data_IF_753158351701
#
_entry.id   IF_753158351701
#
_cell.length_a   1.000
_cell.length_b   1.000
_cell.length_c   1.000
_cell.angle_alpha   90.00
_cell.angle_beta   90.00
_cell.angle_gamma   90.00
#
_symmetry.space_group_name_H-M   'P 1'
#
loop_
_entity.id
_entity.type
_entity.pdbx_description
1 polymer ?
#
# COMPACT_ATOMS: atom_id res chain seq x y z
N UNK A 1 1.12 -3.59 -0.43
CA UNK A 1 1.18 -4.89 0.56
C UNK A 1 2.33 -4.48 1.19
N UNK A 2 3.69 -4.02 0.92
CA UNK A 2 4.53 -3.87 1.82
C UNK A 2 4.66 -3.19 2.90
N UNK A 3 3.93 -1.67 2.90
CA UNK A 3 3.37 -0.94 3.59
C UNK A 3 2.42 -1.71 4.60
N UNK A 4 1.52 -2.25 4.32
CA UNK A 4 1.22 -3.01 5.26
C UNK A 4 1.44 -4.09 6.23
N UNK A 5 2.79 -4.74 5.57
CA UNK A 5 3.85 -5.89 6.35
C UNK A 5 4.38 -5.01 7.40
N UNK A 6 5.07 -3.64 7.14
CA UNK A 6 5.55 -2.48 7.63
C UNK A 6 4.53 -2.46 9.17
N UNK A 7 3.31 -1.90 8.61
CA UNK A 7 2.56 -1.62 9.42
C UNK A 7 2.78 -2.56 10.84
N UNK A 8 2.46 -3.88 10.45
CA UNK A 8 2.50 -5.13 11.50
C UNK A 8 3.87 -4.95 12.16
N UNK A 9 5.02 -4.55 11.75
CA UNK A 9 6.30 -4.66 12.53
C UNK A 9 5.47 -3.59 13.86
N UNK A 10 4.98 -2.73 13.72
CA UNK A 10 4.56 -1.62 15.16
C UNK A 10 4.01 -2.90 15.98
N UNK A 11 3.71 -4.07 16.08
CA UNK A 11 3.24 -5.03 16.97
C UNK A 11 4.42 -5.77 18.23
N UNK A 12 4.68 -6.07 17.72
CA UNK A 12 6.58 -6.32 18.29
C UNK A 12 7.66 -5.82 18.18
N UNK A 13 7.80 -4.76 17.60
CA UNK A 13 9.05 -3.83 17.34
C UNK A 13 8.78 -2.50 17.41
N UNK A 14 9.81 -1.60 17.73
CA UNK A 14 9.80 -0.24 17.60
C UNK A 14 10.78 -0.01 16.67
N UNK A 15 10.41 0.39 15.37
CA UNK A 15 11.28 0.52 14.63
C UNK A 15 11.87 2.11 14.73
N UNK A 16 13.34 2.38 14.57
CA UNK A 16 13.32 4.14 14.03
C UNK A 16 12.22 4.88 13.36
N UNK A 17 11.82 4.33 12.12
CA UNK A 17 10.94 5.59 11.64
C UNK A 17 10.23 4.58 10.69
N UNK A 18 9.14 5.03 9.97
CA UNK A 18 8.70 4.19 8.97
C UNK A 18 7.92 4.95 7.74
N UNK A 19 8.37 4.71 6.85
CA UNK A 19 8.00 5.07 5.47
C UNK A 19 7.04 4.21 4.31
N UNK A 20 5.78 4.99 4.69
CA UNK A 20 4.23 3.97 3.89
C UNK A 20 3.85 4.73 2.83
N UNK A 21 4.22 3.99 1.52
CA UNK A 21 3.53 5.05 0.43
C UNK A 21 2.24 3.73 -0.13
N UNK A 22 1.17 4.41 0.11
CA UNK A 22 -0.03 4.25 -0.46
C UNK A 22 -0.43 3.28 -0.06
N UNK A 23 -0.16 2.95 1.49
CA UNK A 23 -0.37 1.99 2.45
C UNK A 23 -1.73 1.95 2.69
N UNK A 24 -3.04 0.91 2.69
CA UNK A 24 -3.96 0.79 3.58
C UNK A 24 -3.75 0.67 5.08
N UNK A 25 -4.49 1.43 5.98
CA UNK A 25 -4.20 0.93 7.45
C UNK A 25 -5.20 0.08 7.76
N UNK A 26 -6.41 -0.33 7.32
CA UNK A 26 -7.63 -1.24 7.62
C UNK A 26 -8.86 -1.28 6.70
N UNK A 27 -9.54 -1.81 6.80
CA UNK A 27 -11.25 -1.72 6.47
C UNK A 27 -12.27 -2.07 8.10
N UNK A 28 -12.90 -1.20 8.34
CA UNK A 28 -13.75 -1.49 9.33
C UNK A 28 -14.91 -2.07 9.60
N UNK A 29 -15.55 -1.97 8.18
CA UNK A 29 -16.81 -3.09 8.56
C UNK A 29 -16.84 -4.13 8.20
N UNK A 30 -17.62 -5.21 9.11
CA UNK A 30 -17.39 -6.65 8.05
C UNK A 30 -18.02 -6.58 6.96
N UNK A 31 -19.16 -5.55 6.41
CA UNK A 31 -19.20 -5.68 5.21
C UNK A 31 -17.78 -5.15 3.62
N UNK A 32 -17.24 -4.26 4.60
CA UNK A 32 -16.13 -3.84 3.77
C UNK A 32 -15.08 -5.03 3.48
N UNK A 33 -14.85 -5.90 4.61
CA UNK A 33 -14.13 -7.04 4.70
C UNK A 33 -14.54 -8.15 3.74
N UNK A 34 -15.81 -8.95 3.94
CA UNK A 34 -16.22 -9.33 3.10
C UNK A 34 -16.59 -9.00 1.93
N UNK A 35 -16.32 -8.16 1.07
CA UNK A 35 -16.17 -7.61 -0.22
C UNK A 35 -14.84 -7.37 -0.40
N UNK A 36 -13.77 -7.24 0.51
CA UNK A 36 -12.13 -7.32 0.42
C UNK A 36 -12.34 -8.66 0.01
N UNK A 37 -12.61 -9.53 0.67
CA UNK A 37 -12.13 -11.17 1.00
C UNK A 37 -12.84 -12.06 -0.13
N UNK A 38 -13.74 -11.28 -0.84
CA UNK A 38 -14.05 -12.18 -2.55
C UNK A 38 -13.13 -11.71 -3.61
N UNK A 39 -13.27 -10.07 -3.38
CA UNK A 39 -11.75 -9.41 -4.56
C UNK A 39 -10.54 -10.46 -4.54
N UNK A 40 -10.08 -10.54 -3.10
CA UNK A 40 -8.63 -10.81 -3.72
C UNK A 40 -8.68 -12.73 -3.50
N UNK A 41 -10.04 -13.12 -2.84
CA UNK A 41 -10.22 -14.48 -3.24
C UNK A 41 -10.18 -14.83 -4.66
N UNK A 42 -10.65 -14.31 -5.16
CA UNK A 42 -11.13 -14.22 -7.01
C UNK A 42 -9.85 -13.69 -7.78
N UNK A 43 -8.72 -12.69 -7.26
CA UNK A 43 -7.91 -12.34 -7.80
C UNK A 43 -6.58 -13.73 -7.71
N UNK A 44 -6.59 -14.14 -6.02
CA UNK A 44 -5.95 -15.90 -5.91
C UNK A 44 -6.16 -16.69 -6.77
N UNK A 45 -7.94 -16.86 -7.76
CA UNK A 45 -8.05 -18.01 -8.42
C UNK A 45 -7.55 -17.59 -9.65
N UNK A 46 -7.36 -16.24 -10.10
CA UNK A 46 -6.97 -15.89 -11.63
C UNK A 46 -5.69 -15.79 -11.64
N UNK A 47 -4.77 -15.66 -10.78
CA UNK A 47 -3.23 -15.95 -10.52
C UNK A 47 -3.13 -17.28 -10.64
N UNK A 48 -3.80 -17.96 -10.77
CA UNK A 48 -3.30 -19.85 -10.73
C UNK A 48 -3.90 -20.35 -12.15
N UNK A 49 -4.99 -19.70 -13.06
CA UNK A 49 -5.82 -20.12 -13.91
C UNK A 49 -5.41 -19.28 -15.01
N UNK A 50 -5.48 -17.93 -15.05
CA UNK A 50 -5.17 -17.19 -16.11
C UNK A 50 -4.27 -17.35 -16.92
N UNK A 51 -3.79 -17.17 -18.67
CA UNK A 51 -2.86 -16.64 -18.87
C UNK A 51 -2.02 -15.29 -18.41
N UNK A 52 -0.94 -15.26 -18.37
CA UNK A 52 -0.09 -14.27 -17.67
C UNK A 52 -0.67 -12.75 -18.35
N UNK A 53 0.07 -12.46 -19.33
CA UNK A 53 -0.41 -11.29 -20.13
C UNK A 53 -1.84 -10.72 -20.19
N UNK A 54 -2.99 -11.60 -20.31
CA UNK A 54 -4.30 -10.90 -19.82
C UNK A 54 -4.36 -10.79 -18.58
N UNK A 55 -3.78 -11.77 -17.46
CA UNK A 55 -4.02 -11.15 -16.16
C UNK A 55 -3.16 -9.77 -15.53
N UNK A 56 -2.08 -10.13 -16.54
CA UNK A 56 -1.16 -8.61 -16.07
C UNK A 56 -2.17 -7.52 -16.50
N UNK A 57 -3.11 -7.63 -17.81
CA UNK A 57 -3.47 -6.35 -18.32
C UNK A 57 -4.26 -5.98 -17.38
N UNK A 58 -5.56 -6.79 -17.57
CA UNK A 58 -6.46 -6.56 -16.00
C UNK A 58 -6.10 -6.16 -14.65
N UNK A 59 -5.00 -7.06 -14.16
CA UNK A 59 -4.49 -5.99 -13.13
C UNK A 59 -3.98 -4.71 -13.05
N UNK A 60 -3.19 -4.16 -14.11
CA UNK A 60 -2.79 -3.01 -13.83
C UNK A 60 -3.86 -2.09 -14.59
N UNK A 61 -5.10 -2.68 -15.19
CA UNK A 61 -6.04 -1.72 -15.31
C UNK A 61 -7.16 -1.25 -13.79
N UNK A 62 -6.84 -2.27 -12.81
CA UNK A 62 -7.82 -1.74 -11.72
C UNK A 62 -7.19 0.00 -11.66
N UNK A 63 -8.53 0.34 -10.83
CA UNK A 63 -8.98 1.91 -10.29
C UNK A 63 -7.64 2.34 -9.89
N UNK A 64 -7.03 1.77 -8.82
CA UNK A 64 -6.20 2.25 -7.90
C UNK A 64 -4.86 2.21 -9.02
N UNK A 65 -4.65 1.72 -9.50
CA UNK A 65 -3.29 2.01 -10.81
C UNK A 65 -4.00 3.02 -11.87
N UNK A 66 -4.31 4.15 -12.12
CA UNK A 66 -4.61 4.62 -12.61
C UNK A 66 -3.95 5.42 -13.82
N UNK A 67 -2.84 4.96 -13.52
CA UNK A 67 -1.14 5.33 -13.99
C UNK A 67 -0.23 4.17 -14.43
N UNK A 68 0.59 4.33 -15.09
CA UNK A 68 1.80 3.79 -16.03
C UNK A 68 1.82 2.48 -15.91
N UNK A 69 1.21 1.59 -16.83
CA UNK A 69 1.46 -0.25 -16.57
C UNK A 69 2.77 -0.44 -16.08
N UNK A 70 2.96 -1.54 -14.95
CA UNK A 70 4.15 -2.24 -15.06
C UNK A 70 4.26 -3.38 -15.49
N UNK A 71 5.51 -3.66 -16.30
CA UNK A 71 5.74 -4.91 -16.61
C UNK A 71 5.93 -5.36 -15.98
N UNK A 72 5.40 -6.81 -16.03
CA UNK A 72 6.18 -8.29 -15.12
C UNK A 72 6.14 -9.19 -15.78
N UNK A 73 7.03 -9.95 -15.97
CA UNK A 73 7.34 -11.30 -16.86
C UNK A 73 7.17 -12.26 -15.76
N UNK A 74 6.06 -13.17 -16.20
CA UNK A 74 6.04 -14.36 -15.30
C UNK A 74 7.03 -14.98 -14.64
N UNK A 75 8.41 -15.27 -15.20
CA UNK A 75 9.45 -16.24 -15.10
C UNK A 75 10.22 -15.53 -13.72
N UNK A 76 9.47 -14.33 -13.32
CA UNK A 76 10.11 -13.73 -11.81
C UNK A 76 9.35 -14.08 -10.85
N UNK A 77 8.15 -15.05 -10.67
CA UNK A 77 6.89 -15.54 -9.79
C UNK A 77 6.81 -16.05 -10.00
N UNK A 78 6.12 -16.87 -8.53
CA UNK A 78 5.61 -18.37 -8.15
C UNK A 78 4.09 -17.99 -8.21
N UNK A 79 3.10 -18.29 -8.99
CA UNK A 79 1.72 -18.20 -9.15
C UNK A 79 1.25 -18.57 -7.45
N UNK A 80 1.93 -19.85 -7.29
CA UNK A 80 1.09 -20.36 -5.76
C UNK A 80 1.41 -19.86 -4.72
N UNK A 81 2.72 -18.70 -4.37
CA UNK A 81 2.94 -17.96 -3.77
C UNK A 81 2.05 -16.55 -3.79
N UNK A 82 2.04 -16.19 -4.89
CA UNK A 82 1.02 -14.96 -5.74
C UNK A 82 -0.41 -15.50 -4.85
N UNK A 83 -1.26 -16.62 -5.18
CA UNK A 83 -2.05 -16.55 -4.68
C UNK A 83 -2.28 -17.07 -3.50
N UNK A 84 -1.22 -17.47 -2.58
CA UNK A 84 -1.54 -18.12 -1.18
C UNK A 84 -0.95 -16.44 -0.42
N UNK A 85 -0.35 -15.72 -1.28
CA UNK A 85 -0.73 -14.36 -0.51
C UNK A 85 -1.66 -13.37 0.03
N UNK A 86 -2.60 -13.22 -1.40
CA UNK A 86 -3.81 -12.84 -1.43
C UNK A 86 -4.91 -13.20 -0.37
N UNK A 87 -5.06 -15.19 -0.47
CA UNK A 87 -6.00 -15.41 0.16
C UNK A 87 -5.44 -15.11 1.90
N UNK A 88 -4.27 -15.50 2.26
CA UNK A 88 -3.49 -15.39 3.50
C UNK A 88 -3.48 -13.89 4.36
N UNK A 89 -2.89 -13.07 3.33
CA UNK A 89 -2.46 -11.67 3.84
C UNK A 89 -3.89 -11.07 3.35
N UNK A 90 -4.70 -10.89 2.70
CA UNK A 90 -5.71 -10.53 2.53
C UNK A 90 -6.57 -8.92 3.64
N UNK A 91 -6.08 -7.95 2.75
CA UNK A 91 -6.53 -6.53 3.71
C UNK A 91 -7.66 -7.02 4.58
N UNK A 92 -8.77 -7.79 4.10
CA UNK A 92 -9.88 -8.18 4.95
C UNK A 92 -9.45 -9.10 6.20
N UNK A 93 -8.44 -9.28 6.10
CA UNK A 93 -7.37 -10.32 7.40
C UNK A 93 -6.76 -9.21 8.45
N UNK A 94 -6.62 -7.96 8.01
CA UNK A 94 -5.72 -7.04 8.91
C UNK A 94 -6.75 -6.91 9.72
N UNK A 95 -6.05 -6.13 11.10
CA UNK A 95 -6.60 -4.95 11.75
C UNK A 95 -6.55 -4.00 11.55
N UNK A 96 -7.06 -2.87 12.03
CA UNK A 96 -7.41 -1.42 11.74
C UNK A 96 -6.10 -0.72 12.56
N UNK A 97 -5.09 -0.86 11.52
CA UNK A 97 -3.85 0.14 12.60
C UNK A 97 -4.17 1.91 12.24
N UNK A 98 -5.15 2.51 12.03
CA UNK A 98 -5.58 3.60 11.99
C UNK A 98 -4.87 4.73 13.31
N UNK A 99 -5.71 3.64 14.33
CA UNK A 99 -5.44 4.34 15.67
C UNK A 99 -3.93 4.39 16.04
N UNK A 100 -3.40 2.92 16.13
CA UNK A 100 -1.70 2.65 16.34
C UNK A 100 -0.93 3.22 15.44
N UNK A 101 -1.31 3.99 13.92
CA UNK A 101 -0.18 4.55 13.27
C UNK A 101 -0.65 6.27 13.62
N UNK A 102 -1.84 6.38 13.67
CA UNK A 102 -2.03 7.88 14.89
C UNK A 102 -1.46 8.09 16.04
N UNK A 103 -1.28 7.00 16.98
CA UNK A 103 -0.93 7.14 18.35
C UNK A 103 0.98 6.67 18.25
N UNK A 104 1.78 6.24 17.36
CA UNK A 104 2.77 5.85 17.22
C UNK A 104 4.01 6.24 17.78
N UNK A 105 4.94 6.18 18.99
CA UNK A 105 5.80 6.90 19.14
C UNK A 105 6.61 7.43 18.49
N UNK A 106 6.94 6.98 17.39
CA UNK A 106 7.95 7.23 16.24
C UNK A 106 7.37 7.62 15.26
N UNK A 107 8.49 8.84 14.47
CA UNK A 107 8.40 9.54 13.16
C UNK A 107 7.47 8.99 12.05
N UNK A 108 6.33 8.61 11.37
CA UNK A 108 6.26 8.27 10.54
C UNK A 108 5.76 8.91 9.04
N UNK A 109 6.27 8.72 7.71
CA UNK A 109 6.04 9.40 6.58
C UNK A 109 4.95 8.42 5.78
N UNK A 110 4.08 9.12 5.54
CA UNK A 110 2.88 8.75 4.65
C UNK A 110 3.34 9.61 3.35
N UNK A 111 2.85 8.73 2.50
CA UNK A 111 2.71 9.30 1.07
C UNK A 111 1.88 8.47 0.46
N UNK A 112 0.71 9.44 -0.62
CA UNK A 112 -0.05 8.99 -1.51
C UNK A 112 -0.28 9.74 -2.56
N UNK A 113 -0.64 9.06 -3.87
CA UNK A 113 -0.50 10.22 -4.91
C UNK A 113 -2.11 10.89 -4.78
N UNK A 114 -2.14 11.95 -5.54
CA UNK A 114 -3.59 12.58 -5.10
C UNK A 114 -4.43 11.94 -6.15
N UNK A 115 -4.13 11.36 -7.55
CA UNK A 115 -5.25 10.69 -8.20
C UNK A 115 -5.66 9.11 -7.63
N UNK A 116 -4.83 8.62 -6.68
CA UNK A 116 -5.46 7.54 -5.90
C UNK A 116 -6.49 8.10 -5.10
N UNK A 117 -7.68 7.99 -5.46
CA UNK A 117 -9.14 8.44 -4.49
C UNK A 117 -9.43 7.37 -3.41
N UNK A 118 -8.68 6.64 -3.48
CA UNK A 118 -9.32 5.26 -2.50
C UNK A 118 -8.68 6.00 -1.42
N UNK A 119 -7.34 6.17 -1.27
CA UNK A 119 -6.07 6.69 -0.26
C UNK A 119 -5.72 8.15 -0.14
N UNK A 120 -6.20 8.95 -1.37
CA UNK A 120 -5.28 10.28 -0.80
C UNK A 120 -6.55 11.39 -0.63
N UNK A 121 -8.34 10.48 -0.29
CA UNK A 121 -8.97 11.38 0.17
C UNK A 121 -9.00 11.67 1.50
N UNK A 122 -8.23 10.89 2.57
CA UNK A 122 -8.34 11.30 3.77
C UNK A 122 -6.67 11.33 4.27
N UNK A 123 -5.51 12.44 4.77
CA UNK A 123 -4.90 12.67 5.02
C UNK A 123 -4.91 11.74 6.40
N UNK A 124 -4.13 11.00 6.60
CA UNK A 124 -3.53 10.51 8.17
C UNK A 124 -3.08 11.69 9.16
N UNK A 125 -3.21 11.73 10.18
CA UNK A 125 -3.48 12.25 10.99
C UNK A 125 -1.84 11.45 12.04
N UNK A 126 -1.13 12.06 12.69
CA UNK A 126 -0.30 11.77 13.49
C UNK A 126 0.06 12.47 14.40
N UNK A 127 0.50 11.87 16.15
CA UNK A 127 0.82 12.26 17.27
C UNK A 127 2.16 12.98 17.02
N UNK A 128 2.85 12.37 16.67
CA UNK A 128 4.25 12.29 16.78
C UNK A 128 4.72 13.62 16.10
N UNK A 129 5.95 14.66 16.69
CA UNK A 129 6.01 16.29 15.70
C UNK A 129 6.69 15.42 14.19
N UNK A 130 7.49 14.67 14.43
CA UNK A 130 8.46 14.37 13.13
C UNK A 130 7.55 13.72 11.87
N UNK A 131 6.41 13.19 12.69
CA UNK A 131 5.15 12.81 11.25
C UNK A 131 4.83 13.44 10.52
N UNK A 132 4.95 13.13 9.04
CA UNK A 132 4.66 14.08 7.77
C UNK A 132 3.82 13.37 6.72
N UNK A 133 2.73 14.12 6.28
CA UNK A 133 1.96 13.22 5.47
C UNK A 133 1.97 14.17 3.95
N UNK A 134 2.10 13.14 2.97
CA UNK A 134 2.68 14.16 1.84
C UNK A 134 1.62 13.35 0.69
N UNK A 135 0.71 14.25 -0.15
CA UNK A 135 -0.50 14.05 -1.17
C UNK A 135 0.46 14.75 -2.72
N UNK A 136 0.98 13.57 -3.25
CA UNK A 136 2.22 13.98 -4.69
C UNK A 136 1.25 14.18 -5.71
N UNK A 137 1.16 15.35 -6.42
CA UNK A 137 0.28 15.33 -7.15
C UNK A 137 0.45 15.11 -8.55
N UNK A 138 -0.21 14.48 -9.71
CA UNK A 138 0.23 13.70 -10.83
C UNK A 138 0.91 12.49 -10.99
N UNK A 139 -0.32 12.20 -9.64
CA UNK A 139 0.40 10.42 -9.30
C UNK A 139 -0.51 10.04 -8.80
N UNK A 140 -1.32 8.73 -9.34
CA UNK A 140 -2.16 7.37 -8.38
C UNK A 140 -1.02 6.89 -7.36
N UNK A 141 -1.28 5.53 -7.36
CA UNK A 141 -0.92 4.46 -6.51
C UNK A 141 0.59 4.35 -6.53
N UNK A 142 1.36 4.37 -7.42
CA UNK A 142 2.86 4.00 -7.74
C UNK A 142 3.52 5.12 -7.80
N UNK A 143 3.33 6.11 -6.53
CA UNK A 143 4.31 7.03 -6.58
C UNK A 143 5.58 7.26 -6.61
N UNK A 144 6.27 6.05 -6.41
CA UNK A 144 7.94 5.84 -6.71
C UNK A 144 8.31 6.13 -7.64
N UNK A 145 7.29 5.54 -9.08
CA UNK A 145 7.02 4.97 -10.23
C UNK A 145 7.09 6.62 -10.98
N UNK A 146 5.96 6.73 -10.27
CA UNK A 146 5.33 7.84 -11.34
C UNK A 146 6.06 9.13 -11.01
N UNK A 147 6.24 9.73 -9.82
CA UNK A 147 6.63 10.52 -9.53
C UNK A 147 8.28 10.36 -8.56
N UNK A 148 9.03 9.81 -9.10
CA UNK A 148 10.22 9.52 -8.54
C UNK A 148 11.26 10.89 -8.42
N UNK A 149 10.84 11.99 -8.80
CA UNK A 149 11.89 13.20 -8.02
C UNK A 149 11.52 13.93 -6.97
N UNK A 150 9.81 13.81 -7.20
CA UNK A 150 9.00 14.23 -5.68
C UNK A 150 9.46 13.55 -4.61
N UNK A 151 8.79 12.13 -5.37
CA UNK A 151 9.74 10.95 -3.71
C UNK A 151 10.73 10.92 -3.48
N UNK A 152 11.72 11.13 -4.18
CA UNK A 152 12.90 11.31 -3.53
C UNK A 152 13.38 12.41 -2.81
N UNK A 153 12.57 13.99 -3.35
CA UNK A 153 12.93 14.84 -2.52
C UNK A 153 12.07 14.58 -0.74
N UNK A 154 10.79 14.43 -1.04
CA UNK A 154 10.52 14.18 0.52
C UNK A 154 10.97 13.04 1.21
N UNK A 155 11.25 12.47 0.52
CA UNK A 155 11.88 11.25 1.03
C UNK A 155 13.27 11.63 1.69
N UNK A 156 14.11 12.41 1.52
CA UNK A 156 15.37 12.81 1.91
C UNK A 156 14.96 13.87 2.96
N UNK A 157 14.20 14.83 2.48
CA UNK A 157 13.72 16.23 3.52
C UNK A 157 13.47 14.70 4.97
N UNK A 158 12.64 13.68 4.92
CA UNK A 158 11.61 13.24 6.05
C UNK A 158 13.23 12.56 6.58
N UNK A 159 13.73 11.93 6.06
CA UNK A 159 15.24 11.64 6.57
C UNK A 159 16.50 12.35 7.35
N UNK A 160 16.57 13.76 6.90
CA UNK A 160 17.05 14.71 7.66
C UNK A 160 16.86 15.12 8.83
N UNK A 161 15.20 15.12 8.70
CA UNK A 161 14.24 15.83 9.63
C UNK A 161 14.22 14.20 11.04
N UNK A 162 14.69 12.97 11.13
CA UNK A 162 15.04 12.16 11.79
C UNK A 162 16.30 11.61 12.24
N UNK A 163 17.42 12.03 11.50
CA UNK A 163 19.21 12.32 11.97
C UNK A 163 19.60 12.66 13.52
#
# INVERSE_FOLDING_TARGET
MGARLSMHVLLENSPKALILISGNPGVKTLAEKKKRLKLDLRWAKRFQKEPWESLMHSWNNRSVFSATPLVRHEKGYCRNILSSTLKSWSLARQIDFSKILEQAPIPILWITGKLDTTYSKKPMKFSHPLSQSWIISSSGHRVPWEQLKAFLKILRQFLRSIE
#
